data_IF_397630900709
#
_entry.id   IF_397630900709
#
_cell.length_a   1.000
_cell.length_b   1.000
_cell.length_c   1.000
_cell.angle_alpha   90.00
_cell.angle_beta   90.00
_cell.angle_gamma   90.00
#
_symmetry.space_group_name_H-M   'P 1'
#
loop_
_entity.id
_entity.type
_entity.pdbx_description
1 polymer ?
#
# COMPACT_ATOMS: atom_id res chain seq x y z
N UNK A 1 10.37 -13.76 0.84
CA UNK A 1 10.03 -12.86 1.34
C UNK A 1 8.68 -12.69 1.27
N UNK A 2 7.83 -12.37 1.94
CA UNK A 2 6.39 -11.68 2.00
C UNK A 2 6.34 -10.17 2.82
N UNK A 3 5.60 -9.20 1.26
CA UNK A 3 6.00 -8.07 2.16
C UNK A 3 4.26 -7.34 2.33
N UNK A 4 4.10 -7.18 3.79
CA UNK A 4 2.75 -6.53 4.11
C UNK A 4 2.70 -4.87 3.43
N UNK A 5 1.64 -4.43 3.30
CA UNK A 5 1.42 -3.22 2.74
C UNK A 5 0.48 -2.69 2.79
N UNK A 6 0.05 -1.16 2.78
CA UNK A 6 -1.13 -0.61 2.52
C UNK A 6 -1.35 -0.50 1.10
N UNK A 7 -2.28 -1.13 0.79
CA UNK A 7 -2.81 -0.44 -0.72
C UNK A 7 -3.15 1.12 -0.93
N UNK A 8 -3.06 1.81 -1.05
CA UNK A 8 -3.62 3.56 -1.55
C UNK A 8 -4.37 3.67 -2.27
N UNK A 9 -5.55 4.22 -2.26
CA UNK A 9 -6.45 4.44 -3.45
C UNK A 9 -5.56 5.43 -4.43
N UNK A 10 -5.87 5.22 -5.74
CA UNK A 10 -4.69 5.96 -6.85
C UNK A 10 -5.85 7.14 -7.13
N UNK A 11 -6.20 8.10 -6.70
CA UNK A 11 -6.61 9.51 -7.20
C UNK A 11 -5.47 9.88 -8.11
N UNK A 12 -6.04 10.84 -9.28
CA UNK A 12 -6.08 10.97 -10.52
C UNK A 12 -4.76 12.02 -10.37
N UNK A 13 -3.92 12.82 -9.47
CA UNK A 13 -3.69 13.82 -9.32
C UNK A 13 -1.93 12.46 -9.42
N UNK A 14 -1.95 11.19 -8.15
CA UNK A 14 -1.08 10.78 -8.26
C UNK A 14 -0.62 10.14 -9.13
N UNK A 15 -1.61 9.13 -10.11
CA UNK A 15 -1.61 8.40 -11.25
C UNK A 15 -1.10 9.36 -12.49
N UNK A 16 -1.14 10.86 -12.24
CA UNK A 16 -0.09 11.78 -13.14
C UNK A 16 0.89 11.89 -13.09
N UNK A 17 1.42 12.01 -11.17
CA UNK A 17 2.55 12.27 -10.80
C UNK A 17 3.27 10.79 -11.53
N UNK A 18 2.87 9.16 -10.87
CA UNK A 18 3.81 8.40 -11.59
C UNK A 18 3.84 8.45 -13.62
N UNK A 19 3.06 9.22 -14.52
CA UNK A 19 3.24 9.36 -15.71
C UNK A 19 4.19 10.47 -15.72
N UNK A 20 4.13 10.98 -15.19
CA UNK A 20 5.37 12.49 -15.76
C UNK A 20 6.55 12.16 -15.20
N UNK A 21 6.98 10.96 -14.28
CA UNK A 21 8.05 10.27 -13.79
C UNK A 21 8.55 9.50 -14.84
N UNK A 22 7.91 8.68 -15.39
CA UNK A 22 8.14 7.54 -16.33
C UNK A 22 8.34 7.91 -17.28
N UNK A 23 7.73 9.20 -18.33
CA UNK A 23 7.77 9.54 -19.08
C UNK A 23 9.49 10.59 -19.02
N UNK A 24 9.40 10.94 -17.93
CA UNK A 24 10.96 11.83 -17.91
C UNK A 24 12.14 11.13 -17.57
N UNK A 25 11.52 9.97 -16.86
CA UNK A 25 13.13 8.72 -16.77
C UNK A 25 13.00 7.65 -18.05
N UNK A 26 12.03 7.74 -18.99
CA UNK A 26 11.97 6.79 -20.44
C UNK A 26 11.78 5.46 -19.58
N UNK A 27 10.86 5.17 -18.72
CA UNK A 27 10.18 3.85 -18.61
C UNK A 27 8.46 3.72 -18.34
N UNK A 28 8.38 4.19 -19.71
CA UNK A 28 6.92 3.71 -19.92
C UNK A 28 6.38 2.38 -20.00
N UNK A 29 7.50 1.72 -20.34
CA UNK A 29 7.39 0.23 -20.08
C UNK A 29 6.77 -0.31 -18.84
N UNK A 30 6.52 0.05 -17.86
CA UNK A 30 6.72 -0.64 -16.71
C UNK A 30 5.75 -0.76 -16.29
N UNK A 31 5.21 -2.46 -15.61
CA UNK A 31 3.87 -2.74 -15.06
C UNK A 31 2.93 -1.77 -14.90
N UNK A 32 1.79 -1.63 -14.96
CA UNK A 32 0.48 -0.90 -14.24
C UNK A 32 1.21 -0.52 -12.75
N UNK A 33 1.20 1.05 -12.67
CA UNK A 33 1.45 1.36 -11.07
C UNK A 33 0.35 1.55 -10.04
N UNK A 34 1.31 0.87 -9.30
CA UNK A 34 0.39 0.60 -7.68
C UNK A 34 1.01 1.06 -6.72
N UNK A 35 0.19 1.99 -6.19
CA UNK A 35 0.56 2.79 -5.08
C UNK A 35 0.62 1.99 -3.69
N UNK A 36 1.06 2.13 -3.32
CA UNK A 36 1.56 1.61 -1.61
C UNK A 36 2.75 1.94 -0.69
N UNK A 37 2.45 1.67 0.53
CA UNK A 37 3.17 2.05 1.99
C UNK A 37 3.79 0.37 2.07
N UNK A 38 4.65 0.15 1.85
CA UNK A 38 5.15 -1.38 2.42
C UNK A 38 5.70 -1.00 4.08
N UNK A 39 4.81 -1.91 5.00
CA UNK A 39 4.86 -1.88 6.13
C UNK A 39 6.05 -2.50 7.24
N UNK A 40 6.14 -3.69 6.35
CA UNK A 40 6.95 -4.72 7.02
C UNK A 40 7.39 -6.01 5.56
N UNK A 41 8.72 -6.06 5.67
CA UNK A 41 9.65 -7.27 4.80
C UNK A 41 9.70 -8.44 5.76
N UNK A 42 9.35 -9.49 5.71
CA UNK A 42 9.03 -10.55 6.32
C UNK A 42 9.43 -11.93 5.75
N UNK A 43 10.33 -13.07 5.68
CA UNK A 43 10.06 -14.51 5.82
C UNK A 43 8.89 -15.43 6.46
N UNK A 44 7.95 -14.61 6.28
CA UNK A 44 6.64 -15.65 6.98
C UNK A 44 6.17 -16.28 5.94
N UNK A 45 5.58 -17.46 5.99
CA UNK A 45 5.10 -18.29 5.31
C UNK A 45 3.16 -17.43 5.14
N UNK A 46 2.61 -17.63 4.16
CA UNK A 46 0.95 -17.42 4.19
C UNK A 46 -0.14 -17.27 4.61
N UNK A 47 0.19 -18.73 5.74
CA UNK A 47 -0.52 -18.99 6.26
C UNK A 47 -0.76 -18.30 7.36
N UNK A 48 0.80 -18.32 8.12
CA UNK A 48 1.22 -17.36 9.08
C UNK A 48 0.50 -15.88 9.18
N UNK A 49 0.96 -15.74 7.84
CA UNK A 49 0.51 -13.88 7.19
C UNK A 49 -1.24 -13.84 7.38
N UNK A 50 -1.75 -14.66 7.07
CA UNK A 50 -3.04 -14.39 6.92
C UNK A 50 -4.03 -14.82 8.19
N UNK A 51 -3.34 -15.39 9.36
CA UNK A 51 -3.39 -15.47 10.37
C UNK A 51 -3.35 -14.28 11.30
N UNK A 52 -1.72 -13.67 11.10
CA UNK A 52 -1.93 -12.16 11.72
C UNK A 52 -2.68 -11.24 11.50
N UNK A 53 -3.17 -11.08 10.44
CA UNK A 53 -3.69 -9.89 9.83
C UNK A 53 -5.45 -10.16 10.98
N UNK A 54 -5.76 -11.53 10.20
CA UNK A 54 -6.87 -12.08 11.23
C UNK A 54 -6.66 -11.21 12.70
N UNK A 55 -6.01 -11.73 13.51
CA UNK A 55 -5.54 -11.25 14.69
C UNK A 55 -5.97 -9.71 15.30
N UNK A 56 -5.00 -8.85 13.89
CA UNK A 56 -5.27 -7.81 13.94
C UNK A 56 -6.62 -7.09 14.23
N UNK A 57 -7.41 -7.84 13.03
CA UNK A 57 -8.90 -7.55 13.05
C UNK A 57 -9.59 -7.84 14.28
N UNK A 58 -9.39 -8.68 14.56
CA UNK A 58 -9.97 -9.46 16.17
C UNK A 58 -9.64 -8.33 17.45
N UNK A 59 -7.91 -7.78 17.44
CA UNK A 59 -7.42 -6.68 18.52
C UNK A 59 -7.83 -5.48 18.23
N UNK A 60 -8.70 -4.58 16.81
CA UNK A 60 -9.41 -3.51 16.70
C UNK A 60 -8.57 -2.76 15.91
N UNK A 61 -7.31 -2.98 15.60
CA UNK A 61 -6.68 -2.31 14.59
C UNK A 61 -6.90 -1.68 13.24
N UNK A 62 -8.26 -3.13 12.96
CA UNK A 62 -8.81 -3.25 11.27
C UNK A 62 -9.95 -3.22 12.18
N UNK A 63 -10.64 -1.81 11.36
CA UNK A 63 -12.19 -2.10 11.70
C UNK A 63 -12.89 -1.91 10.08
N UNK A 64 -13.83 -2.91 9.81
CA UNK A 64 -14.58 -2.76 8.48
C UNK A 64 -15.62 -1.78 8.42
N UNK A 65 -15.06 -0.80 7.42
CA UNK A 65 -16.22 0.03 7.16
C UNK A 65 -17.29 -0.74 6.46
N UNK A 66 -18.50 -0.98 7.11
CA UNK A 66 -19.56 -1.90 6.97
C UNK A 66 -20.37 -1.60 5.42
N UNK A 67 -20.66 -2.88 4.75
CA UNK A 67 -22.18 -3.06 4.09
C UNK A 67 -22.83 -3.29 5.48
N UNK A 68 -24.04 -2.58 5.48
CA UNK A 68 -24.96 -2.76 6.29
C UNK A 68 -26.18 -3.58 4.94
N UNK A 69 -26.08 -4.42 5.35
CA UNK A 69 -27.10 -5.56 5.42
C UNK A 69 -27.36 -7.09 5.08
N UNK A 70 -27.79 -8.52 5.88
CA UNK A 70 -29.06 -9.00 5.73
C UNK A 70 -28.21 -10.49 5.43
N UNK A 71 -28.24 -11.40 5.96
CA UNK A 71 -28.84 -12.47 5.22
C UNK A 71 -27.60 -13.70 5.26
N UNK A 72 -27.75 -14.56 6.13
CA UNK A 72 -27.93 -16.23 6.01
C UNK A 72 -27.14 -17.27 4.88
N UNK A 73 -26.17 -17.37 4.69
CA UNK A 73 -25.61 -18.75 4.08
C UNK A 73 -24.89 -18.87 2.69
N UNK A 74 -23.74 -19.46 2.58
CA UNK A 74 -23.11 -20.55 1.88
C UNK A 74 -21.62 -20.36 1.96
N UNK A 75 -20.87 -21.39 1.76
CA UNK A 75 -19.53 -21.58 1.89
C UNK A 75 -19.29 -21.40 0.09
N UNK A 76 -18.48 -20.34 -0.36
CA UNK A 76 -17.90 -20.05 -1.41
C UNK A 76 -16.83 -19.66 -1.84
N UNK A 77 -15.99 -20.88 -2.31
CA UNK A 77 -14.54 -20.71 -2.87
C UNK A 77 -14.82 -19.69 -4.27
N UNK A 78 -14.51 -18.49 -4.03
CA UNK A 78 -13.74 -17.55 -5.07
C UNK A 78 -12.74 -17.17 -4.93
N UNK A 79 -12.04 -17.07 -6.71
CA UNK A 79 -11.37 -16.38 -7.20
C UNK A 79 -11.80 -15.30 -7.89
N UNK A 80 -10.87 -13.97 -7.35
CA UNK A 80 -11.10 -12.89 -8.25
C UNK A 80 -12.80 -12.38 -8.94
N UNK A 81 -13.03 -11.40 -7.93
CA UNK A 81 -14.05 -10.43 -8.30
C UNK A 81 -14.26 -10.01 -7.02
N UNK A 82 -13.38 -9.41 -5.64
CA UNK A 82 -13.66 -9.03 -4.51
C UNK A 82 -14.15 -7.39 -4.53
N UNK A 83 -15.71 -7.53 -4.35
CA UNK A 83 -16.29 -6.14 -3.52
C UNK A 83 -14.95 -6.07 -2.60
N UNK A 84 -14.33 -4.91 -2.68
CA UNK A 84 -13.58 -4.83 -1.54
C UNK A 84 -14.00 -3.97 -0.62
N UNK A 85 -14.10 -4.59 0.73
CA UNK A 85 -14.56 -4.45 2.08
C UNK A 85 -13.29 -3.29 2.42
N UNK A 86 -14.20 -2.28 2.27
CA UNK A 86 -12.84 -1.28 3.08
C UNK A 86 -12.97 -1.29 4.61
N UNK A 87 -11.33 -1.50 4.76
CA UNK A 87 -10.83 -1.77 6.24
C UNK A 87 -10.17 -0.32 6.37
N UNK A 88 -10.23 0.74 7.59
CA UNK A 88 -10.07 1.40 8.65
C UNK A 88 -8.98 0.84 9.24
N UNK A 89 -7.61 1.60 9.34
CA UNK A 89 -6.76 1.19 10.40
C UNK A 89 -6.82 2.37 11.58
N UNK A 90 -7.50 1.43 12.73
CA UNK A 90 -8.19 2.67 13.94
C UNK A 90 -6.41 3.18 14.53
N UNK A 91 -6.58 4.61 14.81
CA UNK A 91 -5.84 5.37 15.20
C UNK A 91 -4.88 6.11 14.18
N UNK A 92 -4.63 5.43 13.10
CA UNK A 92 -3.35 5.87 12.23
C UNK A 92 -4.36 7.16 11.28
N UNK A 93 -4.46 8.29 10.87
CA UNK A 93 -5.09 9.83 10.54
C UNK A 93 -4.96 8.84 8.87
N UNK A 94 -6.03 9.12 8.71
CA UNK A 94 -6.87 8.55 7.25
C UNK A 94 -6.05 9.89 6.01
N UNK A 95 -5.13 10.48 6.10
CA UNK A 95 -4.15 11.92 5.35
C UNK A 95 -2.94 11.20 5.29
N UNK A 96 -2.57 11.07 4.45
CA UNK A 96 -1.06 10.99 4.01
C UNK A 96 -0.61 12.54 3.13
N UNK A 97 0.39 12.77 3.87
CA UNK A 97 0.67 14.20 2.62
C UNK A 97 2.32 13.72 2.50
N UNK A 98 2.83 13.97 1.20
CA UNK A 98 4.42 14.03 1.11
C UNK A 98 5.09 15.27 1.39
N UNK A 99 6.11 14.99 2.29
CA UNK A 99 6.68 16.40 2.23
C UNK A 99 8.47 16.42 1.02
N UNK A 100 8.92 15.33 0.98
CA UNK A 100 10.01 14.98 -0.35
C UNK A 100 9.84 13.88 -1.15
N UNK A 101 10.41 14.18 -2.44
CA UNK A 101 10.59 13.73 -3.38
C UNK A 101 12.36 13.16 -2.99
N UNK A 102 12.78 11.93 -3.34
CA UNK A 102 14.24 10.82 -3.05
C UNK A 102 14.19 10.09 -3.81
N UNK A 103 15.56 10.44 -4.57
CA UNK A 103 16.15 9.08 -5.49
C UNK A 103 17.16 8.36 -4.91
N UNK A 104 17.20 6.80 -4.84
CA UNK A 104 17.43 6.09 -3.83
C UNK A 104 18.27 5.11 -4.74
N UNK A 105 19.20 4.89 -4.51
CA UNK A 105 20.35 3.48 -4.98
C UNK A 105 19.58 2.19 -4.45
N UNK A 106 18.85 1.41 -5.25
CA UNK A 106 18.25 0.12 -4.49
C UNK A 106 18.93 -0.87 -4.93
N UNK A 107 20.40 -1.13 -5.59
CA UNK A 107 20.97 -2.32 -5.76
C UNK A 107 21.26 -3.16 -4.44
N UNK A 108 20.51 -4.25 -3.92
CA UNK A 108 20.70 -5.38 -3.30
C UNK A 108 19.76 -5.05 -2.08
N UNK A 109 20.12 -6.11 -1.06
CA UNK A 109 19.12 -5.67 -0.11
C UNK A 109 18.66 -4.26 0.66
N UNK A 110 17.31 -4.59 0.84
CA UNK A 110 16.77 -2.92 1.41
C UNK A 110 18.04 -2.08 2.52
N UNK A 111 18.00 -2.81 3.41
CA UNK A 111 19.08 -2.53 4.35
C UNK A 111 20.33 -2.01 3.68
N UNK A 112 20.66 -1.73 2.45
CA UNK A 112 22.04 -1.32 1.67
C UNK A 112 21.37 -0.71 1.28
N UNK A 113 20.11 -0.06 0.82
CA UNK A 113 19.93 0.77 -0.33
C UNK A 113 20.25 1.98 0.70
N UNK A 114 20.35 3.21 -0.50
CA UNK A 114 21.38 4.57 -0.33
C UNK A 114 20.53 5.64 -0.86
N UNK A 115 20.17 6.62 -0.33
CA UNK A 115 19.57 7.99 -0.44
C UNK A 115 20.67 8.75 -1.17
N UNK A 116 20.36 8.79 -2.32
CA UNK A 116 21.11 9.48 -3.54
C UNK A 116 20.84 10.77 -3.76
N UNK A 117 19.88 11.34 -3.67
CA UNK A 117 19.21 13.07 -3.50
C UNK A 117 18.08 13.11 -2.87
N UNK A 118 17.74 14.33 -2.80
CA UNK A 118 16.33 14.53 -2.09
C UNK A 118 16.15 15.90 -2.19
N UNK A 119 14.57 16.29 -2.38
CA UNK A 119 14.22 17.67 -2.78
C UNK A 119 12.86 17.34 -1.86
N UNK A 120 13.34 18.65 -1.54
CA UNK A 120 11.90 19.35 0.16
C UNK A 120 10.22 19.66 -1.24
N UNK A 121 8.86 19.15 -1.18
CA UNK A 121 7.65 19.17 -1.87
C UNK A 121 6.78 20.55 -0.72
N UNK A 122 7.12 20.74 0.15
CA UNK A 122 7.30 21.85 1.48
C UNK A 122 7.63 23.54 0.68
N UNK A 123 6.67 24.27 0.75
CA UNK A 123 7.29 25.42 0.52
C UNK A 123 7.52 25.87 1.76
N UNK A 124 9.07 26.10 1.70
CA UNK A 124 9.64 27.00 2.28
C UNK A 124 9.23 28.48 2.56
N UNK A 125 8.34 28.84 3.56
CA UNK A 125 7.67 30.15 3.84
C UNK A 125 8.84 31.21 4.59
#
# INVERSE_FOLDING_TARGET
MQCLLLALSLPQRLAELNNIMRHRFKKESQRPYFPHISLLYADIPAEEARGQIARLQKEGWFERVGSAASGAGRPQEEQGKGGEEAVRVKDVGSEVSFDEVQLWDCNGPVAGWKKLRSMSLVEQR
#
